data_IF_959381919771
#
_entry.id   IF_959381919771
#
_cell.length_a   1.000
_cell.length_b   1.000
_cell.length_c   1.000
_cell.angle_alpha   90.00
_cell.angle_beta   90.00
_cell.angle_gamma   90.00
#
_symmetry.space_group_name_H-M   'P 1'
#
loop_
_entity.id
_entity.type
_entity.pdbx_description
1 polymer ?
#
# COMPACT_ATOMS: atom_id res chain seq x y z
N UNK A 1 9.93 8.74 11.27
CA UNK A 1 9.70 7.20 11.18
C UNK A 1 9.75 7.62 9.42
N UNK A 2 10.96 7.03 8.66
CA UNK A 2 11.07 6.97 7.22
C UNK A 2 9.90 6.67 6.48
N UNK A 3 9.72 7.35 5.34
CA UNK A 3 8.68 6.52 4.74
C UNK A 3 8.81 5.30 3.65
N UNK A 4 8.20 4.42 3.33
CA UNK A 4 8.62 3.23 2.84
C UNK A 4 9.10 3.63 1.04
N UNK A 5 10.02 3.17 0.27
CA UNK A 5 10.60 3.49 -0.63
C UNK A 5 10.16 2.39 -1.86
N UNK A 6 9.64 2.22 -2.90
CA UNK A 6 9.00 1.13 -3.54
C UNK A 6 9.40 2.07 -4.62
N UNK A 7 9.60 1.33 -6.21
CA UNK A 7 10.40 2.13 -7.45
C UNK A 7 11.18 2.74 -7.59
N UNK A 8 12.63 2.90 -6.39
CA UNK A 8 13.01 4.06 -5.90
C UNK A 8 13.03 5.26 -5.44
N UNK A 9 11.72 5.42 -5.26
CA UNK A 9 11.35 6.73 -4.46
C UNK A 9 10.23 6.40 -2.87
N UNK A 10 10.06 7.54 -2.78
CA UNK A 10 9.48 7.64 -1.05
C UNK A 10 7.93 7.02 -1.95
N UNK A 11 7.06 5.99 -1.12
CA UNK A 11 6.20 6.29 -1.33
C UNK A 11 4.78 6.97 -0.98
N UNK A 12 3.71 7.37 -1.43
CA UNK A 12 2.82 8.27 -1.13
C UNK A 12 2.06 7.70 0.21
N UNK A 13 1.58 9.04 0.66
CA UNK A 13 0.48 8.53 1.97
C UNK A 13 -0.99 8.27 1.47
N UNK A 14 -1.37 6.94 1.90
CA UNK A 14 -2.84 6.67 1.27
C UNK A 14 -3.60 6.75 2.74
N UNK A 15 -3.53 6.37 3.80
CA UNK A 15 -4.59 6.62 5.21
C UNK A 15 -3.26 6.28 6.02
N UNK A 16 -4.29 6.53 7.06
CA UNK A 16 -4.09 6.42 8.83
C UNK A 16 -4.74 6.45 9.63
N UNK A 17 -4.26 5.56 10.60
CA UNK A 17 -5.38 4.83 11.72
C UNK A 17 -4.52 5.14 13.37
N UNK A 18 -5.39 4.80 14.56
CA UNK A 18 -4.87 4.80 15.08
C UNK A 18 -3.30 3.10 15.81
N UNK A 19 -3.73 2.44 15.24
CA UNK A 19 -2.61 1.81 14.65
C UNK A 19 -1.82 1.31 13.59
N UNK A 20 -2.14 1.61 12.21
CA UNK A 20 -1.55 1.42 10.88
C UNK A 20 -2.02 2.92 10.41
N UNK A 21 -0.34 2.80 9.15
CA UNK A 21 -0.69 4.08 8.56
C UNK A 21 -0.17 3.01 7.15
N UNK A 22 -0.99 3.81 6.04
CA UNK A 22 -0.53 2.51 4.66
C UNK A 22 0.09 3.80 3.87
N UNK A 23 0.75 3.37 2.65
CA UNK A 23 1.22 4.47 2.00
C UNK A 23 1.01 3.31 0.66
N UNK A 24 1.12 3.84 -0.83
CA UNK A 24 1.34 3.38 -1.90
C UNK A 24 2.09 3.73 -2.85
N UNK A 25 2.62 3.36 -3.69
CA UNK A 25 3.92 3.25 -4.84
C UNK A 25 2.91 4.06 -5.69
N UNK A 26 2.98 5.14 -6.54
CA UNK A 26 2.71 5.83 -7.58
C UNK A 26 2.93 5.66 -9.15
N UNK A 27 4.04 4.53 -8.82
CA UNK A 27 4.63 4.58 -9.79
C UNK A 27 3.88 3.00 -10.76
N UNK A 28 3.47 2.01 -9.17
CA UNK A 28 3.60 0.37 -9.70
C UNK A 28 1.92 -0.21 -8.93
N UNK A 29 1.71 1.03 -8.24
CA UNK A 29 0.28 0.49 -7.13
C UNK A 29 0.67 -0.43 -6.37
N UNK A 30 1.71 -0.66 -5.99
CA UNK A 30 1.82 -1.79 -4.35
C UNK A 30 1.69 -0.61 -3.10
N UNK A 31 0.75 -1.36 -2.44
CA UNK A 31 0.55 -1.04 -0.82
C UNK A 31 1.41 -1.32 0.53
N UNK A 32 1.84 -1.06 1.14
CA UNK A 32 2.55 -1.04 2.60
C UNK A 32 1.47 -0.79 3.40
N UNK A 33 1.43 -1.49 4.82
CA UNK A 33 0.58 -0.97 5.36
C UNK A 33 1.99 -1.59 6.82
N UNK A 34 1.99 -0.47 7.52
CA UNK A 34 3.18 -0.75 8.78
C UNK A 34 2.01 -0.46 10.05
N UNK A 35 2.34 -1.21 11.13
CA UNK A 35 1.83 -1.35 12.46
C UNK A 35 2.23 -0.23 13.33
N UNK A 36 2.46 0.94 13.83
CA UNK A 36 3.03 2.23 14.43
C UNK A 36 3.52 1.66 15.67
N UNK A 37 3.00 0.44 16.22
CA UNK A 37 3.70 0.15 17.69
C UNK A 37 4.56 -0.87 17.26
N UNK A 38 4.87 -1.81 16.33
CA UNK A 38 5.59 -2.62 16.36
C UNK A 38 6.89 -2.04 15.31
N UNK A 39 6.23 -1.63 14.25
CA UNK A 39 6.91 -0.74 13.38
C UNK A 39 6.58 -1.84 11.93
N UNK A 40 5.68 -3.03 11.82
CA UNK A 40 6.65 -4.42 11.38
C UNK A 40 6.08 -3.77 9.86
N UNK A 41 6.14 -4.04 8.84
CA UNK A 41 5.22 -3.86 7.65
C UNK A 41 4.70 -4.81 6.77
N UNK A 42 3.67 -4.70 5.97
CA UNK A 42 3.29 -5.61 5.11
C UNK A 42 2.82 -5.16 3.83
N UNK A 43 3.47 -5.85 2.67
CA UNK A 43 3.86 -5.40 1.25
C UNK A 43 2.64 -6.06 0.60
N UNK A 44 1.74 -5.31 -0.01
CA UNK A 44 0.55 -5.87 -0.67
C UNK A 44 1.05 -5.84 -2.60
N UNK A 45 1.44 -6.93 -3.36
CA UNK A 45 1.93 -6.76 -5.01
C UNK A 45 0.57 -5.94 -5.92
N UNK A 46 -0.80 -6.05 -5.43
CA UNK A 46 -1.80 -5.94 -6.40
C UNK A 46 -2.82 -5.08 -5.86
N UNK A 47 -3.15 -3.78 -5.80
CA UNK A 47 -4.31 -3.47 -5.78
C UNK A 47 -5.29 -3.74 -7.00
N UNK A 48 -6.03 -4.54 -6.87
CA UNK A 48 -6.79 -5.37 -7.89
C UNK A 48 -7.27 -3.92 -8.63
N UNK A 49 -6.85 -3.57 -9.73
CA UNK A 49 -7.61 -2.48 -10.68
C UNK A 49 -9.18 -2.67 -10.72
N UNK A 50 -9.92 -1.76 -10.30
CA UNK A 50 -11.48 -1.66 -10.06
C UNK A 50 -12.17 -2.02 -11.46
N UNK A 51 -11.58 -1.86 -11.98
CA UNK A 51 -11.91 -2.60 -13.62
C UNK A 51 -12.02 -4.21 -13.60
N UNK A 52 -10.94 -4.76 -12.79
CA UNK A 52 -10.80 -6.51 -12.59
C UNK A 52 -11.58 -6.78 -12.24
N UNK A 53 -12.19 -6.25 -10.80
CA UNK A 53 -13.97 -6.52 -9.81
C UNK A 53 -14.75 -6.72 -10.90
N UNK A 54 -15.07 -5.66 -11.60
CA UNK A 54 -16.40 -6.26 -12.52
C UNK A 54 -16.67 -7.20 -13.60
N UNK A 55 -15.82 -7.73 -13.68
CA UNK A 55 -15.81 -8.93 -14.76
C UNK A 55 -15.90 -9.75 -13.86
N UNK A 56 -17.61 -10.81 -13.69
CA UNK A 56 -17.80 -11.82 -13.28
C UNK A 56 -16.80 -13.04 -13.82
N UNK A 57 -15.74 -13.71 -12.85
CA UNK A 57 -15.51 -14.52 -13.16
C UNK A 57 -16.53 -15.82 -14.00
N UNK A 58 -16.04 -16.06 -15.29
CA UNK A 58 -16.94 -17.19 -16.32
C UNK A 58 -16.12 -18.34 -15.53
#
# INVERSE_FOLDING_TARGET
MEKPICCEDEMSFLMDNKVKEAFECLHCGKLVVRDKRTGEETWYAEIFNPHDVMNPRR
#
